data_IF_766472972414
#
_entry.id   IF_766472972414
#
_cell.length_a   1.000
_cell.length_b   1.000
_cell.length_c   1.000
_cell.angle_alpha   90.00
_cell.angle_beta   90.00
_cell.angle_gamma   90.00
#
_symmetry.space_group_name_H-M   'P 1'
#
loop_
_entity.id
_entity.type
_entity.pdbx_description
1 polymer ?
#
# COMPACT_ATOMS: atom_id res chain seq x y z
N UNK A 1 -4.73 -16.74 2.95
CA UNK A 1 -4.97 -15.78 2.87
C UNK A 1 -5.09 -15.25 1.22
N UNK A 2 -6.65 -14.33 1.11
CA UNK A 2 -7.04 -14.52 0.05
C UNK A 2 -6.69 -12.62 -0.30
N UNK A 3 -5.83 -12.22 -0.77
CA UNK A 3 -5.28 -10.81 -0.66
C UNK A 3 -5.99 -9.95 -2.07
N UNK A 4 -6.87 -9.27 -1.63
CA UNK A 4 -7.05 -8.54 -3.36
C UNK A 4 -6.94 -7.28 -3.13
N UNK A 5 -7.22 -6.91 -4.54
CA UNK A 5 -6.75 -5.57 -4.86
C UNK A 5 -8.09 -4.27 -4.24
N UNK A 6 -9.05 -4.57 -3.96
CA UNK A 6 -9.94 -4.24 -3.40
C UNK A 6 -10.16 -3.60 -2.02
N UNK A 7 -9.62 -4.02 -1.68
CA UNK A 7 -9.45 -4.37 -0.21
C UNK A 7 -8.36 -3.13 0.29
N UNK A 8 -8.84 -1.84 -0.08
CA UNK A 8 -7.99 -0.73 -0.08
C UNK A 8 -7.49 -0.62 1.81
N UNK A 9 -8.04 -0.61 2.55
CA UNK A 9 -7.72 -0.77 4.22
C UNK A 9 -6.68 -1.58 4.80
N UNK A 10 -7.28 -3.18 4.26
CA UNK A 10 -5.66 -3.63 4.53
C UNK A 10 -4.72 -3.07 3.65
N UNK A 11 -4.10 -3.02 2.19
CA UNK A 11 -3.16 -2.53 1.27
C UNK A 11 -2.47 -1.21 1.89
N UNK A 12 -3.64 -0.61 2.46
CA UNK A 12 -2.85 0.75 2.71
C UNK A 12 -1.96 0.41 3.93
N UNK A 13 -2.03 -0.23 4.80
CA UNK A 13 -0.94 -0.31 5.95
C UNK A 13 -0.11 -1.30 5.47
N UNK A 14 0.34 -1.76 4.38
CA UNK A 14 1.50 -2.00 3.71
C UNK A 14 2.28 -1.11 2.96
N UNK A 15 1.68 0.19 2.80
CA UNK A 15 2.57 1.53 2.25
C UNK A 15 2.90 2.31 3.19
N UNK A 16 4.22 3.28 3.20
CA UNK A 16 4.54 4.24 3.75
C UNK A 16 4.11 5.17 3.47
N UNK A 17 4.18 6.58 3.81
CA UNK A 17 3.60 7.52 4.47
C UNK A 17 4.03 8.08 2.96
N UNK A 18 5.15 7.67 1.96
CA UNK A 18 5.71 8.49 0.76
C UNK A 18 5.36 7.38 -0.57
N UNK A 19 4.12 6.75 0.35
CA UNK A 19 3.33 5.86 -1.08
C UNK A 19 4.42 4.81 -1.82
N UNK A 20 5.44 4.29 -0.65
CA UNK A 20 6.74 3.11 -1.49
C UNK A 20 5.84 1.67 -0.75
N UNK A 21 5.83 0.93 -1.23
CA UNK A 21 6.12 -0.58 -0.66
C UNK A 21 6.40 -0.71 0.55
N UNK A 22 6.37 -1.25 1.85
CA UNK A 22 6.96 -1.44 3.05
C UNK A 22 8.11 -2.61 2.51
N UNK A 23 9.04 -2.98 3.36
CA UNK A 23 9.90 -4.01 3.20
C UNK A 23 9.37 -5.00 3.71
N UNK A 24 9.60 -6.26 3.16
CA UNK A 24 9.13 -7.58 3.51
C UNK A 24 9.62 -7.23 5.50
N UNK A 25 10.97 -7.01 5.30
CA UNK A 25 11.16 -7.59 7.10
C UNK A 25 10.04 -6.36 8.20
N UNK A 26 9.67 -5.57 7.23
CA UNK A 26 8.83 -4.60 8.32
C UNK A 26 7.33 -5.50 8.58
N UNK A 27 6.40 -5.67 7.28
CA UNK A 27 5.44 -6.46 7.06
C UNK A 27 5.61 -7.87 7.91
N UNK A 28 6.76 -8.23 7.69
CA UNK A 28 6.64 -9.94 8.51
C UNK A 28 5.66 -11.04 7.68
N UNK A 29 5.18 -10.73 6.21
CA UNK A 29 4.64 -11.59 5.53
C UNK A 29 5.80 -12.99 4.94
N UNK A 30 4.94 -13.99 4.82
CA UNK A 30 6.16 -15.10 4.11
C UNK A 30 6.25 -14.73 2.69
N UNK A 31 6.85 -15.33 2.00
CA UNK A 31 7.24 -15.06 1.18
C UNK A 31 6.20 -15.62 -0.61
N UNK A 32 4.97 -16.63 0.06
CA UNK A 32 3.68 -16.33 -0.55
C UNK A 32 3.05 -15.44 -0.90
N UNK A 33 2.92 -15.03 0.52
CA UNK A 33 1.89 -13.89 0.65
C UNK A 33 2.71 -12.42 0.22
N UNK A 34 3.72 -12.32 0.18
CA UNK A 34 4.59 -11.09 0.26
C UNK A 34 4.38 -10.94 -1.93
N UNK A 35 4.32 -11.79 -2.39
CA UNK A 35 4.17 -12.01 -3.86
C UNK A 35 3.24 -11.49 -3.62
N UNK A 36 1.66 -12.49 -3.70
CA UNK A 36 0.51 -11.97 -3.75
C UNK A 36 -0.11 -10.42 -3.27
N UNK A 37 0.32 -10.17 -2.38
CA UNK A 37 0.04 -8.51 -1.83
C UNK A 37 0.70 -7.79 -2.77
N UNK A 38 1.99 -7.78 -3.27
CA UNK A 38 2.76 -6.89 -4.01
C UNK A 38 1.58 -6.49 -5.50
N UNK A 39 1.41 -7.69 -5.80
CA UNK A 39 0.25 -7.90 -7.10
C UNK A 39 -0.58 -7.45 -6.92
N UNK A 40 -1.11 -7.30 -5.94
CA UNK A 40 -2.45 -6.30 -5.68
C UNK A 40 -2.36 -5.48 -5.15
N UNK A 41 -1.39 -5.06 -4.51
CA UNK A 41 -0.76 -3.27 -4.67
C UNK A 41 -0.88 -2.50 -5.82
N UNK A 42 0.03 -3.31 -6.77
CA UNK A 42 0.08 -2.78 -8.08
C UNK A 42 -1.05 -2.71 -9.17
N UNK A 43 -2.23 -3.44 -8.53
CA UNK A 43 -3.41 -3.44 -9.42
C UNK A 43 -4.55 -2.64 -8.90
N UNK A 44 -4.24 -2.17 -7.33
CA UNK A 44 -5.02 -1.05 -7.03
C UNK A 44 -4.45 0.00 -7.03
N UNK A 45 -2.60 0.30 -7.61
CA UNK A 45 -2.28 1.46 -8.35
C UNK A 45 -2.95 1.80 -9.57
N UNK A 46 -2.75 1.26 -10.29
CA UNK A 46 -3.04 1.07 -11.46
C UNK A 46 -4.40 1.59 -11.68
N UNK A 47 -5.17 1.14 -10.80
CA UNK A 47 -6.74 1.46 -10.46
C UNK A 47 -7.16 2.66 -9.88
N UNK A 48 -5.80 3.44 -9.72
CA UNK A 48 -5.98 5.05 -8.75
C UNK A 48 -6.78 4.49 -7.44
N UNK A 49 -6.50 3.25 -7.05
CA UNK A 49 -6.93 2.85 -5.34
C UNK A 49 -6.16 3.60 -4.28
N UNK A 50 -4.63 3.56 -4.62
CA UNK A 50 -3.70 3.47 -4.05
C UNK A 50 -2.67 4.58 -4.75
N UNK A 51 -1.75 5.71 -3.78
CA UNK A 51 -0.67 6.31 -4.47
C UNK A 51 0.12 5.59 -5.03
N UNK A 52 1.14 6.01 -5.93
CA UNK A 52 2.42 5.64 -6.64
C UNK A 52 3.55 6.48 -5.75
N UNK A 53 3.41 7.76 -5.29
CA UNK A 53 4.39 8.86 -5.05
C UNK A 53 3.89 9.87 -4.08
N UNK A 54 4.80 10.59 -3.63
CA UNK A 54 4.21 11.10 -2.44
C UNK A 54 3.40 12.76 -2.76
N UNK A 55 3.69 12.93 -4.01
CA UNK A 55 2.72 13.70 -4.73
C UNK A 55 1.29 13.26 -4.46
N UNK A 56 0.78 12.47 -4.93
CA UNK A 56 -0.27 11.52 -5.22
C UNK A 56 -1.58 11.68 -4.13
N UNK A 57 -0.46 11.28 -2.69
CA UNK A 57 -1.17 11.20 -1.65
C UNK A 57 -2.34 12.34 -1.30
N UNK A 58 -1.75 14.22 -1.69
CA UNK A 58 -2.70 14.71 -1.43
C UNK A 58 -3.85 15.11 -2.64
N UNK A 59 -3.92 14.14 -3.24
CA UNK A 59 -5.14 13.95 -4.45
C UNK A 59 -6.08 13.05 -3.91
N UNK A 60 -5.94 11.75 -3.23
CA UNK A 60 -6.57 10.96 -2.59
C UNK A 60 -6.95 10.59 -1.01
N UNK A 61 -7.58 12.20 -0.90
CA UNK A 61 -7.96 12.08 0.25
C UNK A 61 -7.92 11.83 1.35
N UNK A 62 -6.75 11.68 2.07
CA UNK A 62 -5.58 10.95 3.16
C UNK A 62 -6.38 9.81 3.52
N UNK A 63 -6.00 8.63 2.97
CA UNK A 63 -6.09 7.19 3.15
C UNK A 63 -5.26 6.58 3.85
N UNK A 64 -5.29 7.12 5.15
CA UNK A 64 -4.99 6.40 6.66
C UNK A 64 -3.56 6.37 6.63
N UNK A 65 -3.10 7.37 5.38
CA UNK A 65 -1.46 7.71 6.00
C UNK A 65 -1.37 8.72 6.84
N UNK A 66 -0.88 8.39 7.93
CA UNK A 66 -0.46 9.26 9.37
C UNK A 66 0.30 10.08 8.87
N UNK A 67 0.58 11.51 8.90
CA UNK A 67 1.75 12.32 8.47
C UNK A 67 2.84 12.32 9.41
N UNK A 68 3.50 10.87 8.91
CA UNK A 68 4.89 11.01 9.76
C UNK A 68 5.29 12.13 10.23
N UNK A 69 5.11 13.29 10.91
CA UNK A 69 5.90 14.62 11.35
C UNK A 69 7.10 13.82 11.42
N UNK A 70 8.21 14.54 10.81
CA UNK A 70 9.62 14.52 11.52
C UNK A 70 9.84 15.52 12.56
#
# INVERSE_FOLDING_TARGET
>A
MEIDYKDVSLLSRYISGQGKIVSRRRSKTCAKHRRSLAQAIKRARYLAMLPYAPTHIWKTGGVGLSRSTV
#
